data_IF_409972104974
#
_entry.id   IF_409972104974
#
_cell.length_a   1.000
_cell.length_b   1.000
_cell.length_c   1.000
_cell.angle_alpha   90.00
_cell.angle_beta   90.00
_cell.angle_gamma   90.00
#
_symmetry.space_group_name_H-M   'P 1'
#
loop_
_entity.id
_entity.type
_entity.pdbx_description
1 polymer ?
#
# COMPACT_ATOMS: atom_id res chain seq x y z
N UNK A 1 -22.76 7.24 22.48
CA UNK A 1 -21.85 6.79 22.62
C UNK A 1 -22.18 5.29 21.69
N UNK A 2 -21.51 5.03 20.66
CA UNK A 2 -21.74 4.12 19.72
C UNK A 2 -20.52 3.16 19.56
N UNK A 3 -20.63 2.14 20.65
CA UNK A 3 -19.54 0.81 20.55
C UNK A 3 -19.48 0.32 19.06
N UNK A 4 -18.41 1.30 18.37
CA UNK A 4 -18.06 0.90 17.34
C UNK A 4 -17.24 -0.91 17.48
N UNK A 5 -17.59 -1.94 17.98
CA UNK A 5 -17.09 -3.20 17.46
C UNK A 5 -16.30 -3.59 16.16
N UNK A 6 -15.24 -2.99 16.37
CA UNK A 6 -14.04 -3.27 15.16
C UNK A 6 -13.71 -4.25 15.56
N UNK A 7 -13.99 -5.78 14.90
CA UNK A 7 -13.40 -6.81 15.10
C UNK A 7 -12.00 -6.97 14.72
N UNK A 8 -11.28 -6.58 15.11
CA UNK A 8 -9.67 -5.79 14.91
C UNK A 8 -9.45 -7.21 14.71
N UNK A 9 -9.54 -7.75 12.86
CA UNK A 9 -9.18 -8.83 12.55
C UNK A 9 -7.19 -8.74 12.66
N UNK A 10 -6.62 -9.87 12.95
CA UNK A 10 -5.11 -10.17 13.47
C UNK A 10 -4.27 -9.12 12.53
N UNK A 11 -4.97 -9.72 11.01
CA UNK A 11 -3.90 -9.52 9.90
C UNK A 11 -3.67 -8.04 9.49
N UNK A 12 -4.69 -7.29 10.08
CA UNK A 12 -4.24 -5.88 9.37
C UNK A 12 -3.81 -5.06 10.72
N UNK A 13 -3.43 -5.59 11.86
CA UNK A 13 -2.75 -4.98 13.28
C UNK A 13 -1.35 -5.61 12.81
N UNK A 14 -1.28 -6.45 12.19
CA UNK A 14 -0.08 -6.84 12.08
C UNK A 14 0.85 -5.61 10.75
N UNK A 15 0.45 -5.83 9.80
CA UNK A 15 0.05 -4.60 8.82
C UNK A 15 0.04 -3.56 9.24
N UNK A 16 -0.82 -2.75 10.03
CA UNK A 16 -0.54 -1.30 10.74
C UNK A 16 0.64 -1.10 11.12
N UNK A 17 1.24 -1.97 12.10
CA UNK A 17 2.34 -2.18 13.06
C UNK A 17 3.62 -2.21 12.30
N UNK A 18 3.50 -3.20 11.09
CA UNK A 18 4.74 -2.83 10.04
C UNK A 18 4.88 -1.41 9.56
N UNK A 19 3.60 -1.51 8.78
CA UNK A 19 4.04 -0.27 8.17
C UNK A 19 4.20 1.16 8.97
N UNK A 20 4.51 1.05 10.62
CA UNK A 20 4.48 1.89 11.15
C UNK A 20 5.67 2.47 12.14
N UNK A 21 6.22 0.93 12.00
CA UNK A 21 7.57 0.51 12.52
C UNK A 21 8.09 1.28 10.86
N UNK A 22 7.87 0.55 9.77
CA UNK A 22 8.86 0.55 8.62
C UNK A 22 8.45 2.11 8.32
N UNK A 23 7.89 2.86 8.46
CA UNK A 23 7.73 4.13 8.36
C UNK A 23 8.21 5.19 9.47
N UNK A 24 8.64 4.44 10.75
CA UNK A 24 9.33 5.26 11.71
C UNK A 24 11.29 5.09 11.35
N UNK A 25 11.32 4.17 10.54
CA UNK A 25 13.14 3.93 10.32
C UNK A 25 13.36 5.10 9.64
N UNK A 26 14.48 5.64 9.87
CA UNK A 26 15.21 6.82 9.16
C UNK A 26 15.46 6.03 8.11
N UNK A 27 15.25 6.59 6.93
CA UNK A 27 15.75 6.56 5.66
C UNK A 27 17.35 6.00 5.23
N UNK A 28 18.06 6.54 6.40
CA UNK A 28 19.71 6.43 6.20
C UNK A 28 20.04 5.16 7.26
N UNK A 29 18.82 4.38 8.31
CA UNK A 29 19.48 3.03 8.45
C UNK A 29 19.40 1.86 7.64
N UNK A 30 18.32 1.23 6.95
CA UNK A 30 18.55 0.12 6.26
C UNK A 30 17.96 0.19 4.53
N UNK A 31 18.75 1.22 3.82
CA UNK A 31 18.64 1.15 2.14
C UNK A 31 17.49 0.74 1.76
N UNK A 32 17.43 1.64 0.24
CA UNK A 32 15.97 0.93 -0.26
C UNK A 32 16.06 -0.51 -0.89
N UNK A 33 16.77 -1.06 -0.51
CA UNK A 33 16.80 -2.32 -0.96
C UNK A 33 15.97 -3.17 0.22
N UNK A 34 16.33 -3.34 1.32
CA UNK A 34 15.46 -4.05 2.42
C UNK A 34 13.78 -3.83 2.53
N UNK A 35 13.53 -2.27 2.08
CA UNK A 35 12.33 -1.81 1.86
C UNK A 35 11.98 -2.78 0.55
N UNK A 36 12.40 -3.09 -0.71
CA UNK A 36 11.88 -3.47 -1.52
C UNK A 36 11.13 -4.93 -1.44
N UNK A 37 12.12 -6.22 -0.81
CA UNK A 37 12.25 -7.27 -0.63
C UNK A 37 10.62 -7.24 0.37
N UNK A 38 10.83 -6.18 1.59
CA UNK A 38 9.33 -6.66 2.63
C UNK A 38 8.66 -6.51 1.66
N UNK A 39 8.09 -5.27 0.85
CA UNK A 39 7.03 -5.15 0.07
C UNK A 39 6.80 -5.95 -1.39
N UNK A 40 8.16 -6.55 -1.72
CA UNK A 40 7.61 -8.07 -2.36
C UNK A 40 6.44 -9.23 -1.83
N UNK A 41 7.04 -8.96 -0.81
CA UNK A 41 6.02 -10.25 -0.05
C UNK A 41 4.40 -9.43 0.34
N UNK A 42 4.21 -8.32 0.19
CA UNK A 42 2.88 -8.11 0.33
C UNK A 42 2.09 -7.89 -0.37
N UNK A 43 2.81 -7.12 -1.33
CA UNK A 43 1.54 -7.13 -2.87
C UNK A 43 1.82 -8.15 -3.54
N UNK A 44 0.80 -8.11 -4.12
CA UNK A 44 0.15 -9.18 -5.63
C UNK A 44 1.62 -8.97 -6.54
N UNK A 45 1.74 -7.85 -6.87
CA UNK A 45 2.79 -7.71 -7.68
C UNK A 45 3.39 -6.58 -7.92
N UNK A 46 4.87 -6.48 -7.61
CA UNK A 46 5.19 -5.15 -7.60
C UNK A 46 6.92 -5.45 -9.04
N UNK A 47 6.91 -4.47 -9.57
CA UNK A 47 7.56 -4.35 -10.58
C UNK A 47 9.13 -3.98 -10.29
N UNK A 48 9.82 -3.82 -10.87
CA UNK A 48 11.13 -3.47 -11.23
C UNK A 48 11.07 -1.88 -11.27
N UNK A 49 12.47 -0.88 -10.39
CA UNK A 49 12.53 0.32 -10.55
C UNK A 49 11.40 1.13 -9.91
N UNK A 50 10.38 0.46 -8.95
CA UNK A 50 9.55 1.77 -8.31
C UNK A 50 9.77 2.19 -7.49
N UNK A 51 9.64 3.46 -7.55
CA UNK A 51 9.53 4.14 -6.57
C UNK A 51 8.55 5.04 -5.61
N UNK A 52 8.62 4.37 -4.62
CA UNK A 52 7.62 5.04 -3.37
C UNK A 52 8.08 5.99 -2.74
N UNK A 53 7.75 7.07 -2.75
CA UNK A 53 8.39 8.88 -1.66
C UNK A 53 7.66 7.76 -0.10
N UNK A 54 8.23 9.27 0.47
CA UNK A 54 7.87 9.17 1.76
C UNK A 54 6.29 9.61 1.75
N UNK A 55 5.41 9.20 3.28
CA UNK A 55 4.27 9.58 3.71
C UNK A 55 3.11 8.59 2.14
N UNK A 56 3.63 8.25 1.66
CA UNK A 56 2.68 7.44 0.77
C UNK A 56 1.94 5.68 1.58
N UNK A 57 0.96 5.99 1.49
CA UNK A 57 -0.22 4.81 2.20
C UNK A 57 -0.46 4.18 1.63
N UNK A 58 -0.06 2.58 1.90
CA UNK A 58 -0.71 1.57 0.99
C UNK A 58 -1.49 0.55 1.86
N UNK A 59 -2.80 0.38 1.54
CA UNK A 59 -3.62 -0.71 2.17
C UNK A 59 -4.27 -1.41 1.38
N UNK A 60 -4.34 -2.85 2.12
CA UNK A 60 -4.60 -4.07 0.77
C UNK A 60 -3.87 -4.47 -0.23
N UNK A 61 -2.89 -4.27 0.34
CA UNK A 61 -1.54 -4.65 -0.48
C UNK A 61 -1.71 -5.90 -1.61
N UNK A 62 -2.32 -6.83 -0.83
CA UNK A 62 -2.08 -8.40 -1.67
C UNK A 62 -3.70 -7.96 -2.70
N UNK A 63 -4.22 -6.66 -2.76
CA UNK A 63 -5.35 -6.24 -3.92
C UNK A 63 -4.36 -5.11 -4.90
N UNK A 64 -3.44 -4.76 -4.70
CA UNK A 64 -2.59 -3.88 -5.27
C UNK A 64 -1.47 -4.17 -6.24
N UNK A 65 -1.69 -4.05 -7.25
CA UNK A 65 -0.54 -4.60 -8.46
C UNK A 65 0.02 -3.82 -9.44
N UNK A 66 1.67 -3.19 -9.17
CA UNK A 66 2.21 -1.87 -9.57
C UNK A 66 2.99 -2.59 -10.38
N UNK A 67 3.31 -1.90 -11.73
CA UNK A 67 4.21 -2.24 -12.93
C UNK A 67 5.27 -1.60 -12.92
N UNK A 68 6.31 -1.83 -14.07
CA UNK A 68 7.45 -0.85 -13.74
C UNK A 68 7.64 -0.10 -13.74
N UNK A 69 8.19 0.88 -13.14
CA UNK A 69 8.87 1.90 -13.04
C UNK A 69 7.85 2.79 -12.60
N UNK A 70 7.03 2.41 -11.94
CA UNK A 70 5.81 3.28 -11.35
C UNK A 70 6.35 4.32 -10.24
N UNK A 71 5.47 5.41 -9.97
CA UNK A 71 6.45 6.61 -9.32
C UNK A 71 4.91 7.22 -8.59
N UNK A 72 5.02 6.42 -7.13
CA UNK A 72 3.89 7.00 -5.79
C UNK A 72 4.64 8.62 -5.24
N UNK A 73 3.97 9.52 -5.79
CA UNK A 73 4.57 10.73 -4.99
C UNK A 73 4.63 10.97 -3.46
N UNK A 74 4.52 11.62 -2.71
CA UNK A 74 4.52 12.07 -1.36
C UNK A 74 3.23 12.76 -0.90
N UNK A 75 2.58 11.93 -0.23
CA UNK A 75 1.03 11.90 0.60
C UNK A 75 0.08 10.95 -0.42
N UNK A 76 0.23 10.03 -1.20
CA UNK A 76 -0.21 9.66 -2.06
C UNK A 76 -0.86 8.47 -1.32
N UNK A 77 -2.43 7.97 -1.53
CA UNK A 77 -3.16 6.84 -0.68
C UNK A 77 -3.59 6.14 -1.54
N UNK A 78 -3.43 4.54 -1.50
CA UNK A 78 -4.54 3.62 -2.02
C UNK A 78 -4.45 2.62 -1.11
N UNK A 79 -6.16 2.77 -0.82
CA UNK A 79 -6.81 1.54 -0.13
C UNK A 79 -7.27 0.90 -0.69
N UNK A 80 -6.45 -0.31 -0.97
CA UNK A 80 -7.55 -1.82 -1.69
C UNK A 80 -8.08 -2.32 -0.72
N UNK A 81 -8.11 -2.05 0.47
CA UNK A 81 -8.84 -2.89 1.41
C UNK A 81 -10.27 -3.50 1.59
N UNK A 82 -11.31 -2.70 1.02
CA UNK A 82 -12.19 -2.74 0.34
C UNK A 82 -13.16 -3.87 0.53
N UNK A 83 -13.38 -4.36 -0.80
CA UNK A 83 -13.63 -5.95 -1.26
C UNK A 83 -12.49 -7.13 -1.90
N UNK A 84 -12.13 -7.95 -1.47
CA UNK A 84 -11.02 -9.11 -1.94
C UNK A 84 -11.30 -9.05 -3.24
N UNK A 85 -12.42 -8.73 -4.11
CA UNK A 85 -12.23 -8.79 -5.82
C UNK A 85 -11.91 -7.69 -6.08
N UNK A 86 -12.02 -6.66 -5.71
CA UNK A 86 -11.66 -4.95 -6.43
C UNK A 86 -9.66 -5.50 -6.26
N UNK A 87 -9.50 -5.10 -7.52
CA UNK A 87 -7.90 -4.75 -7.62
C UNK A 87 -7.59 -3.30 -8.34
N UNK A 88 -7.08 -2.81 -7.46
CA UNK A 88 -5.82 -1.64 -7.72
C UNK A 88 -4.87 -2.11 -8.93
N UNK A 89 -5.02 -1.55 -9.89
CA UNK A 89 -3.74 -2.19 -11.26
C UNK A 89 -3.15 -0.72 -11.50
N UNK A 90 -2.15 -0.14 -11.28
CA UNK A 90 -0.74 0.67 -12.21
C UNK A 90 -0.34 0.07 -13.17
N UNK A 91 -0.14 0.19 -14.35
CA UNK A 91 0.35 -0.17 -15.25
C UNK A 91 2.02 0.25 -15.40
N UNK A 92 2.78 -0.15 -16.06
CA UNK A 92 4.16 0.60 -16.46
C UNK A 92 4.24 1.93 -16.15
N UNK A 93 4.73 2.29 -16.24
CA UNK A 93 5.63 4.03 -16.05
C UNK A 93 4.54 4.94 -15.83
N UNK A 94 3.32 4.47 -15.10
CA UNK A 94 2.60 5.23 -14.62
C UNK A 94 3.02 5.85 -13.06
N UNK A 95 2.81 7.56 -13.39
CA UNK A 95 3.04 7.97 -12.35
C UNK A 95 1.78 8.95 -11.51
N UNK A 96 1.51 8.56 -9.88
CA UNK A 96 0.81 9.30 -9.81
C UNK A 96 1.10 10.69 -8.68
N UNK A 97 0.79 11.40 -8.75
CA UNK A 97 0.81 13.18 -8.45
C UNK A 97 0.48 13.07 -6.66
N UNK A 98 0.96 14.29 -5.78
CA UNK A 98 0.61 14.50 -4.33
C UNK A 98 -0.47 14.37 -4.30
N UNK A 99 -0.55 13.70 -3.07
CA UNK A 99 -2.19 13.76 -2.71
C UNK A 99 -3.16 13.10 -3.23
N UNK A 100 -2.91 12.18 -4.28
CA UNK A 100 -3.93 11.24 -4.85
C UNK A 100 -4.55 10.44 -4.53
N UNK A 101 -5.56 10.62 -4.10
CA UNK A 101 -6.52 9.00 -3.55
C UNK A 101 -6.98 8.10 -4.11
N UNK A 102 -6.78 6.70 -3.88
CA UNK A 102 -7.53 5.68 -4.33
C UNK A 102 -8.25 5.13 -3.95
N UNK A 103 -9.26 4.44 -3.51
CA UNK A 103 -10.00 3.87 -2.68
C UNK A 103 -10.90 2.77 -3.59
N UNK A 104 -10.92 0.88 -3.01
CA UNK A 104 -11.90 0.23 -3.42
C UNK A 104 -12.75 0.33 -2.76
N UNK A 105 -13.86 0.31 -3.35
CA UNK A 105 -15.70 0.08 -2.26
C UNK A 105 -15.68 -1.63 -2.27
N UNK A 106 -16.40 -1.33 -0.64
CA UNK A 106 -16.41 -2.41 0.33
C UNK A 106 -17.64 -3.63 -0.40
N UNK A 107 -18.89 -3.11 -0.75
CA UNK A 107 -19.87 -4.19 -1.39
C UNK A 107 -19.89 -3.79 -2.93
N UNK A 108 -18.80 -4.49 -3.64
CA UNK A 108 -18.79 -5.01 -5.17
C UNK A 108 -19.18 -6.07 -5.49
N UNK A 109 -20.16 -6.56 -5.93
CA UNK A 109 -21.37 -7.95 -6.22
C UNK A 109 -20.31 -8.37 -8.42
N UNK A 110 -19.94 -9.60 -8.42
CA UNK A 110 -19.30 -10.16 -9.51
C UNK A 110 -20.26 -9.95 -10.61
#
# INVERSE_FOLDING_TARGET
MILIESKINPTYVQERLLTTLLGGIPNILLGGPLRNFVYRSLFARIGKSVNIQHCVELLGTPCIEIGDQVRLAKDVQINASGNPNNRVYLANRVKLQRGVDIRSLHNTHK
#
